data_IF_444944301643
#
_entry.id   IF_444944301643
#
_cell.length_a   1.000
_cell.length_b   1.000
_cell.length_c   1.000
_cell.angle_alpha   90.00
_cell.angle_beta   90.00
_cell.angle_gamma   90.00
#
_symmetry.space_group_name_H-M   'P 1'
#
loop_
_entity.id
_entity.type
_entity.pdbx_description
1 polymer ?
#
# COMPACT_ATOMS: atom_id res chain seq x y z
N UNK A 1 -3.76 -11.26 3.20
CA UNK A 1 -4.60 -11.71 2.38
C UNK A 1 -4.96 -13.19 2.70
N UNK A 2 -6.47 -13.77 2.58
CA UNK A 2 -6.59 -14.85 2.74
C UNK A 2 -8.07 -15.08 2.13
N UNK A 3 -8.71 -16.22 2.07
CA UNK A 3 -10.45 -16.26 1.86
C UNK A 3 -10.76 -16.75 3.47
N UNK A 4 -12.22 -16.37 3.80
CA UNK A 4 -13.01 -16.70 4.76
C UNK A 4 -13.73 -17.71 4.11
N UNK A 5 -13.81 -18.67 4.47
CA UNK A 5 -14.90 -19.81 4.14
C UNK A 5 -15.78 -19.95 5.21
N UNK A 6 -17.33 -19.98 4.66
CA UNK A 6 -18.45 -19.88 5.78
C UNK A 6 -19.07 -20.91 5.85
N UNK A 7 -18.68 -21.86 6.57
CA UNK A 7 -19.11 -23.73 6.61
C UNK A 7 -20.56 -24.10 6.48
N UNK A 8 -21.01 -24.90 5.72
CA UNK A 8 -22.40 -25.50 5.62
C UNK A 8 -22.98 -25.56 7.05
N UNK A 9 -24.15 -24.92 7.48
CA UNK A 9 -25.11 -24.70 8.38
C UNK A 9 -26.65 -25.30 8.10
N UNK A 10 -26.55 -25.50 7.43
CA UNK A 10 -27.75 -26.50 6.86
C UNK A 10 -27.84 -27.30 6.05
N UNK A 11 -28.96 -28.18 5.68
CA UNK A 11 -28.87 -29.11 4.51
C UNK A 11 -28.41 -29.03 2.60
N UNK A 12 -29.01 -27.29 3.10
CA UNK A 12 -29.64 -26.30 1.95
C UNK A 12 -28.53 -25.48 1.41
N UNK A 13 -27.71 -24.84 2.25
CA UNK A 13 -26.73 -23.97 1.45
C UNK A 13 -24.85 -24.54 1.83
N UNK A 14 -24.73 -24.36 0.66
CA UNK A 14 -23.12 -24.89 0.06
C UNK A 14 -22.34 -23.85 1.27
N UNK A 15 -21.33 -24.48 1.27
CA UNK A 15 -19.80 -23.53 1.74
C UNK A 15 -19.87 -22.29 0.80
N UNK A 16 -19.76 -21.02 1.04
CA UNK A 16 -19.31 -20.55 0.21
C UNK A 16 -17.75 -19.90 0.85
N UNK A 17 -17.29 -19.09 -0.23
CA UNK A 17 -15.42 -19.00 0.07
C UNK A 17 -15.53 -17.52 -0.59
N UNK A 18 -15.69 -16.83 0.59
CA UNK A 18 -15.19 -15.18 0.30
C UNK A 18 -13.98 -14.31 0.36
N UNK A 19 -12.84 -13.30 -0.30
CA UNK A 19 -12.00 -12.62 -0.29
C UNK A 19 -12.44 -12.00 1.40
N UNK A 20 -10.99 -12.19 2.07
CA UNK A 20 -10.78 -11.99 3.27
C UNK A 20 -10.89 -10.32 3.12
N UNK A 21 -11.38 -9.06 4.17
CA UNK A 21 -11.06 -7.97 3.99
C UNK A 21 -9.35 -8.11 3.70
N UNK A 22 -8.72 -6.52 3.43
CA UNK A 22 -7.24 -6.45 3.38
C UNK A 22 -6.52 -6.22 4.71
N UNK A 23 -5.70 -7.36 5.01
CA UNK A 23 -4.54 -7.14 6.76
C UNK A 23 -3.21 -7.32 6.50
N UNK A 24 -2.65 -6.78 7.91
CA UNK A 24 -1.59 -6.97 7.79
C UNK A 24 -0.97 -6.20 7.14
N UNK A 25 -1.06 -4.44 7.28
CA UNK A 25 -0.40 -3.62 6.17
C UNK A 25 0.43 -2.97 7.49
N UNK A 26 0.55 -3.25 8.56
CA UNK A 26 1.64 -2.42 9.32
C UNK A 26 2.82 -2.58 9.37
N UNK A 27 3.57 -3.46 7.97
CA UNK A 27 4.61 -3.52 7.81
C UNK A 27 4.65 -2.42 6.28
N UNK A 28 3.93 -1.25 6.75
CA UNK A 28 4.26 -0.04 5.55
C UNK A 28 4.77 1.29 6.31
N UNK A 29 4.31 2.41 5.46
CA UNK A 29 4.73 3.75 5.97
C UNK A 29 5.83 4.12 6.12
N UNK A 30 7.09 3.17 6.57
CA UNK A 30 8.83 3.85 6.89
C UNK A 30 8.67 2.99 8.40
N UNK A 31 7.50 2.14 8.90
CA UNK A 31 7.36 1.79 10.25
C UNK A 31 8.64 1.66 10.98
N UNK A 32 9.97 1.02 10.64
CA UNK A 32 11.66 0.90 10.36
C UNK A 32 12.17 2.20 10.67
N UNK A 33 11.41 3.29 10.71
CA UNK A 33 12.82 4.19 10.62
C UNK A 33 12.44 5.08 11.82
N UNK A 34 13.33 5.62 12.70
CA UNK A 34 13.08 6.38 13.93
C UNK A 34 12.20 8.01 13.52
N UNK A 35 12.26 8.69 14.14
CA UNK A 35 11.55 9.96 13.91
C UNK A 35 12.85 10.60 13.28
N UNK A 36 14.11 10.67 14.44
CA UNK A 36 15.39 11.38 13.62
C UNK A 36 15.38 11.14 12.15
N UNK A 37 15.44 9.86 12.01
CA UNK A 37 15.68 9.76 10.15
C UNK A 37 14.68 10.45 9.09
N UNK A 38 13.29 9.75 9.77
CA UNK A 38 11.99 10.64 9.20
C UNK A 38 12.57 11.64 8.60
N UNK A 39 12.76 12.81 9.83
CA UNK A 39 13.22 14.76 9.40
C UNK A 39 14.34 13.97 8.44
N UNK A 40 15.44 13.37 8.89
CA UNK A 40 16.59 13.98 7.80
C UNK A 40 16.19 13.43 6.69
N UNK A 41 15.52 12.88 6.46
CA UNK A 41 15.14 12.59 4.47
C UNK A 41 13.80 13.49 4.45
N UNK A 42 13.23 13.91 5.42
CA UNK A 42 11.92 15.26 5.52
C UNK A 42 12.63 16.11 4.89
N UNK A 43 14.10 16.68 5.30
CA UNK A 43 14.60 17.99 5.53
C UNK A 43 15.69 17.70 4.32
N UNK A 44 16.06 16.92 4.10
CA UNK A 44 17.14 16.49 2.65
C UNK A 44 16.39 16.47 1.41
N UNK A 45 14.83 15.88 0.79
CA UNK A 45 13.87 16.07 0.11
C UNK A 45 14.28 14.80 -0.28
N UNK A 46 14.31 13.57 0.37
CA UNK A 46 14.96 12.58 -0.08
C UNK A 46 13.96 11.19 0.42
N UNK A 47 12.41 11.73 0.27
CA UNK A 47 11.81 10.36 0.77
C UNK A 47 11.18 9.34 -0.60
N UNK A 48 11.48 10.50 -1.71
CA UNK A 48 11.38 9.79 -2.93
C UNK A 48 12.11 8.50 -3.50
N UNK A 49 13.44 8.92 -2.98
CA UNK A 49 14.51 7.94 -2.93
C UNK A 49 14.67 6.69 -1.55
N UNK A 50 14.01 6.71 -0.97
CA UNK A 50 13.95 5.85 -0.13
C UNK A 50 12.46 5.32 -0.57
N UNK A 51 11.39 5.87 -0.95
CA UNK A 51 10.06 5.14 -1.40
C UNK A 51 10.60 4.08 -2.92
N UNK A 52 11.25 5.18 -3.58
CA UNK A 52 12.18 3.98 -4.82
C UNK A 52 12.74 2.50 -4.96
N UNK A 53 13.28 2.99 -3.29
CA UNK A 53 14.47 1.43 -3.22
C UNK A 53 13.43 0.47 -2.21
N UNK A 54 12.31 0.79 -1.60
CA UNK A 54 11.93 -0.55 -1.06
C UNK A 54 11.26 -1.40 -1.86
N UNK A 55 11.30 -2.35 -1.42
CA UNK A 55 10.74 -3.61 -2.27
C UNK A 55 9.18 -4.20 -1.61
N UNK A 56 8.37 -4.93 -2.40
CA UNK A 56 7.39 -5.41 -1.67
C UNK A 56 7.38 -6.99 -1.45
N UNK A 57 6.68 -7.51 -0.79
CA UNK A 57 7.40 -9.65 -0.87
C UNK A 57 6.79 -10.17 -1.98
N UNK A 58 6.65 -9.69 -3.18
CA UNK A 58 5.77 -10.69 -4.52
C UNK A 58 7.02 -10.98 -4.93
N UNK A 59 7.26 -11.56 -5.57
CA UNK A 59 8.39 -12.62 -6.20
C UNK A 59 7.49 -12.80 -8.07
N UNK A 60 8.29 -13.09 -8.50
CA UNK A 60 7.63 -13.23 -10.19
C UNK A 60 7.79 -14.99 -10.39
N UNK A 61 8.53 -15.64 -10.42
CA UNK A 61 8.89 -16.77 -10.08
C UNK A 61 8.99 -17.61 -8.28
N UNK A 62 9.14 -19.21 -8.49
CA UNK A 62 9.46 -19.67 -7.31
C UNK A 62 10.90 -19.62 -7.38
N UNK A 63 11.69 -19.29 -6.26
CA UNK A 63 12.98 -19.30 -6.40
C UNK A 63 14.06 -17.96 -6.37
N UNK A 64 12.94 -16.86 -6.86
CA UNK A 64 13.37 -15.69 -7.40
C UNK A 64 13.94 -15.02 -5.79
N UNK A 65 15.65 -14.60 -6.20
CA UNK A 65 16.23 -14.25 -4.78
C UNK A 65 16.02 -12.54 -4.47
N UNK A 66 14.91 -12.31 -5.22
CA UNK A 66 14.88 -10.72 -5.17
C UNK A 66 13.32 -10.43 -5.25
N UNK A 67 12.57 -10.07 -4.53
CA UNK A 67 11.46 -9.47 -4.35
C UNK A 67 11.38 -7.72 -5.57
N UNK A 68 10.13 -7.70 -6.35
CA UNK A 68 9.90 -6.92 -7.00
C UNK A 68 9.84 -5.74 -6.47
N UNK A 69 9.95 -4.63 -6.69
CA UNK A 69 9.51 -3.04 -6.52
C UNK A 69 7.98 -3.20 -6.51
N UNK A 70 7.35 -2.43 -5.34
CA UNK A 70 5.39 -2.57 -5.24
C UNK A 70 5.24 -1.70 -6.60
N UNK A 71 6.08 -0.88 -7.88
CA UNK A 71 5.36 -0.59 -8.54
C UNK A 71 5.46 -1.32 -9.68
N UNK A 72 6.54 -1.78 -9.78
CA UNK A 72 6.88 -3.32 -11.06
C UNK A 72 5.81 -4.42 -10.97
N UNK A 73 5.42 -4.86 -9.59
CA UNK A 73 4.58 -5.64 -9.08
C UNK A 73 3.20 -5.40 -9.95
N UNK A 74 3.04 -4.50 -9.73
CA UNK A 74 1.86 -3.57 -9.61
C UNK A 74 1.74 -3.66 -11.67
N UNK A 75 2.72 -3.04 -12.14
CA UNK A 75 2.49 -3.09 -13.91
C UNK A 75 2.46 -4.44 -14.23
N UNK A 76 3.26 -5.90 -13.60
CA UNK A 76 3.18 -6.91 -14.14
C UNK A 76 1.67 -7.21 -14.13
N UNK A 77 0.97 -7.24 -13.37
CA UNK A 77 -0.26 -7.63 -12.82
C UNK A 77 -1.38 -6.80 -13.66
N UNK A 78 -1.58 -5.48 -13.88
CA UNK A 78 -2.19 -4.87 -15.18
C UNK A 78 -1.56 -5.58 -16.41
N UNK A 79 -0.59 -5.44 -16.49
CA UNK A 79 -0.47 -6.38 -18.16
C UNK A 79 -1.43 -7.86 -18.42
N UNK A 80 -1.62 -8.30 -17.15
CA UNK A 80 -2.44 -9.45 -17.08
C UNK A 80 -4.04 -9.03 -16.87
N UNK A 81 -4.39 -8.17 -15.79
CA UNK A 81 -5.76 -8.23 -15.66
C UNK A 81 -5.73 -6.05 -15.84
N UNK A 82 -5.88 -5.59 -17.05
CA UNK A 82 -5.93 -4.14 -17.44
C UNK A 82 -6.92 -3.53 -16.94
N UNK A 83 -8.45 -4.38 -16.96
CA UNK A 83 -9.37 -3.90 -16.77
C UNK A 83 -9.58 -3.60 -15.47
N UNK A 84 -9.29 -4.83 -14.16
CA UNK A 84 -8.86 -4.34 -13.00
C UNK A 84 -8.19 -3.45 -12.36
N UNK A 85 -6.79 -3.38 -13.02
CA UNK A 85 -6.13 -2.52 -12.87
C UNK A 85 -6.26 -0.57 -12.97
N UNK A 86 -7.55 -0.69 -14.42
CA UNK A 86 -8.19 0.66 -14.43
C UNK A 86 -9.05 1.23 -13.62
N UNK A 87 -9.61 0.35 -13.34
CA UNK A 87 -10.75 0.33 -11.93
C UNK A 87 -10.54 0.79 -10.31
N UNK A 88 -9.14 0.29 -10.22
CA UNK A 88 -8.16 0.45 -9.30
C UNK A 88 -7.40 1.87 -9.22
N UNK A 89 -6.94 2.21 -10.50
CA UNK A 89 -6.42 3.34 -10.66
C UNK A 89 -7.56 4.36 -10.72
N UNK A 90 -8.51 3.99 -11.07
CA UNK A 90 -9.60 5.49 -10.91
C UNK A 90 -10.02 5.44 -9.03
N UNK A 91 -10.52 3.96 -8.54
CA UNK A 91 -10.44 4.23 -7.47
C UNK A 91 -9.39 5.26 -6.78
N UNK A 92 -7.78 5.00 -7.06
CA UNK A 92 -6.84 6.12 -6.17
C UNK A 92 -6.88 7.27 -7.14
N UNK A 93 -7.20 7.83 -7.89
CA UNK A 93 -7.34 9.00 -8.68
C UNK A 93 -8.09 9.78 -7.53
N UNK A 94 -9.23 8.98 -6.80
CA UNK A 94 -10.56 9.70 -6.08
C UNK A 94 -9.87 10.06 -4.94
N UNK A 95 -8.82 9.14 -4.68
CA UNK A 95 -8.03 9.08 -2.92
C UNK A 95 -7.57 10.43 -3.06
N UNK A 96 -7.96 11.53 -2.18
CA UNK A 96 -7.31 13.03 -2.13
C UNK A 96 -6.02 12.98 -1.00
N UNK A 97 -5.00 13.81 -0.61
CA UNK A 97 -4.27 14.52 0.47
C UNK A 97 -5.04 14.67 1.48
N UNK A 98 -5.95 15.39 1.60
CA UNK A 98 -6.87 15.56 2.73
C UNK A 98 -7.76 14.36 3.21
N UNK A 99 -8.24 13.37 2.59
CA UNK A 99 -8.38 12.22 3.06
C UNK A 99 -7.82 11.63 3.64
N UNK A 100 -6.95 11.22 3.43
CA UNK A 100 -5.19 10.17 3.64
C UNK A 100 -5.03 11.46 5.64
N UNK A 101 -4.79 12.55 5.36
CA UNK A 101 -4.37 13.30 6.67
C UNK A 101 -5.18 13.53 7.37
N UNK A 102 -7.00 13.40 7.38
CA UNK A 102 -7.63 13.31 8.01
C UNK A 102 -7.76 11.85 9.04
N UNK A 103 -7.19 11.05 8.23
CA UNK A 103 -6.70 9.51 8.78
C UNK A 103 -5.83 9.57 9.70
N UNK A 104 -4.90 9.57 9.31
CA UNK A 104 -3.63 10.47 10.41
C UNK A 104 -3.88 10.94 11.66
N UNK A 105 -4.87 12.24 11.34
CA UNK A 105 -4.98 13.12 12.54
C UNK A 105 -6.83 12.63 13.19
N UNK A 106 -6.77 11.33 13.15
CA UNK A 106 -7.61 10.58 13.85
C UNK A 106 -6.59 9.39 14.85
N UNK A 107 -5.22 9.62 14.99
CA UNK A 107 -4.36 8.98 15.33
C UNK A 107 -4.06 9.61 16.81
N UNK A 108 -4.26 8.77 18.42
CA UNK A 108 -3.73 9.78 19.06
C UNK A 108 -2.44 10.19 19.02
N UNK A 109 -1.89 11.78 19.32
CA UNK A 109 -0.55 11.88 19.21
C UNK A 109 0.62 11.14 20.36
N UNK A 110 -0.15 10.45 21.42
CA UNK A 110 0.88 9.82 21.85
C UNK A 110 0.80 8.11 21.19
N UNK A 111 0.84 7.95 20.08
CA UNK A 111 1.20 6.61 19.23
C UNK A 111 1.63 7.51 17.99
N UNK A 112 1.76 8.27 17.26
CA UNK A 112 2.34 8.68 16.37
C UNK A 112 2.79 10.61 15.72
N UNK A 113 3.84 10.70 15.80
CA UNK A 113 4.20 11.77 15.64
C UNK A 113 4.49 12.63 14.48
N UNK A 114 3.85 14.10 14.51
CA UNK A 114 4.01 14.86 13.74
C UNK A 114 5.04 14.53 12.15
N UNK A 115 6.38 14.10 12.33
CA UNK A 115 7.08 13.92 11.66
C UNK A 115 6.86 12.64 10.95
N UNK A 116 6.31 11.34 12.08
CA UNK A 116 6.13 10.15 11.36
C UNK A 116 4.18 10.66 10.35
N UNK A 117 3.51 11.40 10.48
CA UNK A 117 2.63 11.79 9.83
C UNK A 117 3.05 12.40 8.80
N UNK A 118 4.17 13.65 8.85
CA UNK A 118 4.33 13.83 7.18
C UNK A 118 5.30 12.77 6.33
N UNK A 119 6.09 12.48 7.09
CA UNK A 119 6.82 11.49 6.22
C UNK A 119 5.87 10.47 5.61
N UNK A 120 5.05 9.79 6.22
CA UNK A 120 4.23 8.58 5.59
C UNK A 120 3.49 9.14 4.72
N UNK A 121 2.62 10.78 5.01
CA UNK A 121 1.89 11.58 3.76
C UNK A 121 2.48 11.78 3.10
N UNK A 122 3.70 11.77 2.63
CA UNK A 122 5.11 11.89 1.26
C UNK A 122 5.21 10.65 0.59
N UNK A 123 5.26 9.53 1.28
CA UNK A 123 5.32 8.24 0.96
C UNK A 123 3.94 7.64 0.20
N UNK A 124 2.82 8.26 0.37
CA UNK A 124 1.66 8.09 -0.02
C UNK A 124 1.61 8.63 -1.77
N UNK A 125 1.57 10.32 -1.52
CA UNK A 125 1.50 11.13 -2.58
C UNK A 125 2.59 10.45 -3.54
N UNK A 126 3.83 10.33 -3.20
CA UNK A 126 4.77 9.83 -4.14
C UNK A 126 4.47 8.19 -4.93
N UNK A 127 4.10 7.89 -3.93
CA UNK A 127 3.49 6.05 -4.56
C UNK A 127 2.07 6.24 -5.42
N UNK A 128 1.37 7.46 -4.92
CA UNK A 128 0.15 7.43 -5.56
C UNK A 128 0.31 8.10 -7.36
N UNK A 129 0.88 9.13 -7.10
CA UNK A 129 1.45 9.66 -8.61
C UNK A 129 2.34 8.95 -9.33
N UNK A 130 3.04 8.14 -9.16
CA UNK A 130 3.92 7.35 -10.03
C UNK A 130 2.74 5.99 -10.44
N UNK A 131 2.06 5.47 -9.17
CA UNK A 131 0.76 4.15 -10.01
C UNK A 131 -0.31 5.11 -11.13
N UNK A 132 -0.60 6.95 -10.69
CA UNK A 132 -1.15 7.35 -11.63
C UNK A 132 -1.02 7.94 -12.65
N UNK A 133 0.52 8.25 -12.98
CA UNK A 133 1.39 8.34 -14.23
C UNK A 133 1.76 7.24 -14.75
N UNK A 134 1.32 6.18 -14.51
CA UNK A 134 0.77 4.77 -15.46
C UNK A 134 -0.27 4.53 -16.47
N UNK A 135 -1.38 5.77 -16.04
CA UNK A 135 -2.29 6.01 -16.94
C UNK A 135 -2.35 6.59 -18.07
N UNK A 136 -1.01 7.88 -17.95
CA UNK A 136 -0.50 8.45 -19.33
C UNK A 136 0.02 7.98 -20.30
#
# INVERSE_FOLDING_TARGET
>A
WAFIETPITSSTSPATLNLAPTYDHASSLGRELLDIKRQEKLNNRSVSAYAEKCRSALYVQVGDRKALKPLDAFRLAAQRYPVAAGVWLEHLAGVSMTDTQALFNRIPNEFISEVAIAFAQQILEINQQRLLDLQK
#
